data_IF_457612235816
#
_entry.id   IF_457612235816
#
_cell.length_a   1.000
_cell.length_b   1.000
_cell.length_c   1.000
_cell.angle_alpha   90.00
_cell.angle_beta   90.00
_cell.angle_gamma   90.00
#
_symmetry.space_group_name_H-M   'P 1'
#
loop_
_entity.id
_entity.type
_entity.pdbx_description
1 polymer ?
#
# COMPACT_ATOMS: atom_id res chain seq x y z
N UNK A 1 35.20 17.35 -68.30
CA UNK A 1 35.99 17.82 -67.14
C UNK A 1 35.48 19.23 -66.02
N UNK A 2 35.85 18.74 -65.17
CA UNK A 2 35.43 19.79 -64.07
C UNK A 2 34.21 19.61 -63.54
N UNK A 3 34.68 19.06 -61.86
CA UNK A 3 34.16 19.13 -60.61
C UNK A 3 34.88 20.66 -60.40
N UNK A 4 34.63 21.23 -59.65
CA UNK A 4 34.15 21.41 -58.24
C UNK A 4 33.20 22.49 -57.56
N UNK A 5 32.67 23.06 -56.00
CA UNK A 5 32.25 22.24 -54.79
C UNK A 5 31.20 22.72 -54.46
N UNK A 6 30.46 21.50 -53.69
CA UNK A 6 29.74 21.63 -52.45
C UNK A 6 29.57 22.51 -51.84
N UNK A 7 28.60 23.43 -51.22
CA UNK A 7 28.55 23.79 -49.69
C UNK A 7 27.33 23.12 -49.55
N UNK A 8 27.51 23.39 -48.21
CA UNK A 8 26.56 22.67 -46.41
C UNK A 8 25.52 23.76 -46.02
N UNK A 9 23.98 22.93 -46.15
CA UNK A 9 23.42 23.95 -45.50
C UNK A 9 21.81 23.35 -44.51
N UNK A 10 22.14 22.68 -43.42
CA UNK A 10 21.32 22.69 -42.82
C UNK A 10 19.72 22.52 -42.79
N UNK A 11 19.00 21.31 -43.51
CA UNK A 11 17.44 20.63 -42.55
C UNK A 11 17.33 19.61 -41.69
N UNK A 12 17.78 19.75 -40.97
CA UNK A 12 17.58 18.54 -39.86
C UNK A 12 16.14 18.62 -39.67
N UNK A 13 15.07 17.76 -40.03
CA UNK A 13 13.86 18.25 -40.50
C UNK A 13 13.48 17.48 -38.87
N UNK A 14 12.71 18.32 -37.97
CA UNK A 14 11.37 17.91 -37.40
C UNK A 14 11.65 16.03 -37.13
N UNK A 15 12.21 15.82 -35.72
CA UNK A 15 11.31 14.47 -35.14
C UNK A 15 10.50 15.30 -33.67
N UNK A 16 9.79 15.44 -33.40
CA UNK A 16 8.69 15.62 -32.27
C UNK A 16 8.98 13.68 -32.11
N UNK A 17 9.23 13.57 -31.04
CA UNK A 17 8.92 12.50 -30.59
C UNK A 17 9.20 12.64 -28.97
N UNK A 18 8.32 13.22 -28.13
CA UNK A 18 8.06 13.46 -27.02
C UNK A 18 7.34 11.82 -26.16
N UNK A 19 8.28 11.00 -26.45
CA UNK A 19 8.31 9.35 -25.78
C UNK A 19 8.62 9.77 -24.46
N UNK A 20 7.80 10.29 -23.23
CA UNK A 20 8.16 10.45 -21.86
C UNK A 20 7.91 8.83 -21.84
N UNK A 21 9.39 8.47 -21.57
CA UNK A 21 9.31 6.71 -20.91
C UNK A 21 9.50 6.90 -19.63
N UNK A 22 8.09 6.94 -18.82
CA UNK A 22 8.19 7.25 -17.44
C UNK A 22 7.58 5.95 -17.03
N UNK A 23 8.77 5.11 -17.69
CA UNK A 23 9.09 3.29 -17.10
C UNK A 23 9.66 3.37 -15.53
N UNK A 24 9.12 4.08 -14.60
CA UNK A 24 9.29 3.76 -12.97
C UNK A 24 7.96 4.01 -12.30
N UNK A 25 7.45 3.22 -12.55
CA UNK A 25 6.06 3.02 -11.12
C UNK A 25 6.77 3.41 -9.87
N UNK A 26 7.11 4.40 -9.01
CA UNK A 26 6.26 3.60 -7.17
C UNK A 26 4.97 3.21 -8.23
N UNK A 27 4.96 1.48 -7.42
CA UNK A 27 3.03 1.58 -7.67
C UNK A 27 2.18 2.38 -6.47
N UNK A 28 1.48 2.90 -7.07
CA UNK A 28 0.45 4.24 -6.53
C UNK A 28 0.06 2.88 -5.34
N UNK A 29 0.00 1.69 -4.77
CA UNK A 29 -0.33 0.80 -3.60
C UNK A 29 -1.60 2.40 -2.68
N UNK A 30 -3.13 1.99 -3.46
CA UNK A 30 -3.95 2.39 -2.04
C UNK A 30 -3.73 1.67 -0.91
N UNK A 31 -3.19 2.58 -0.15
CA UNK A 31 -3.37 1.83 1.43
C UNK A 31 -5.11 1.51 1.47
N UNK A 32 -5.25 0.19 1.53
CA UNK A 32 -6.63 -0.27 2.10
C UNK A 32 -6.54 -0.39 3.53
N UNK A 33 -7.03 0.83 4.01
CA UNK A 33 -8.03 0.93 5.33
C UNK A 33 -9.51 0.52 5.47
N UNK A 34 -9.00 -0.67 6.48
CA UNK A 34 -10.46 -1.59 7.06
C UNK A 34 -11.32 -0.60 8.36
N UNK A 35 -12.38 -0.86 8.10
CA UNK A 35 -13.36 -0.17 8.79
C UNK A 35 -13.89 -1.04 10.35
N UNK A 36 -14.65 -0.81 11.35
CA UNK A 36 -15.12 -1.17 12.14
C UNK A 36 -16.00 -2.62 11.27
N UNK A 37 -15.51 -3.88 12.29
CA UNK A 37 -15.90 -4.84 11.83
C UNK A 37 -15.43 -6.47 12.00
N UNK A 38 -15.52 -7.30 11.54
CA UNK A 38 -14.93 -8.99 11.39
C UNK A 38 -14.51 -8.78 9.93
N UNK A 39 -13.09 -9.47 10.12
CA UNK A 39 -12.84 -9.32 8.59
C UNK A 39 -12.28 -10.56 8.57
N UNK A 40 -12.23 -12.03 7.67
CA UNK A 40 -11.39 -12.89 7.20
C UNK A 40 -10.61 -12.75 5.91
N UNK A 41 -9.39 -13.54 6.10
CA UNK A 41 -8.47 -14.09 4.89
C UNK A 41 -8.58 -14.77 4.25
N UNK A 42 -8.40 -15.47 3.12
CA UNK A 42 -8.67 -14.71 1.88
C UNK A 42 -10.16 -14.41 2.00
N UNK A 43 -11.11 -14.40 2.74
CA UNK A 43 -12.42 -14.63 2.20
C UNK A 43 -13.30 -13.14 1.61
N UNK A 44 -12.60 -12.36 2.73
CA UNK A 44 -12.82 -11.08 2.50
C UNK A 44 -11.82 -10.15 2.27
N UNK A 45 -10.70 -10.29 2.89
CA UNK A 45 -9.37 -9.56 2.60
C UNK A 45 -8.77 -10.59 1.88
N UNK A 46 -7.32 -10.11 1.08
CA UNK A 46 -6.75 -10.55 0.11
C UNK A 46 -5.38 -10.71 1.37
N UNK A 47 -4.32 -11.95 0.92
CA UNK A 47 -3.46 -12.03 1.75
C UNK A 47 -2.62 -11.12 1.37
N UNK A 48 -1.53 -11.10 2.59
CA UNK A 48 -0.12 -9.73 2.48
C UNK A 48 -0.27 -9.41 3.68
N UNK A 49 0.79 -8.48 3.80
CA UNK A 49 0.99 -7.62 5.25
C UNK A 49 0.19 -6.70 5.73
N UNK A 50 -0.15 -6.42 6.96
CA UNK A 50 -1.51 -5.65 7.88
C UNK A 50 -0.72 -5.37 9.11
N UNK A 51 -0.59 -3.29 8.81
CA UNK A 51 -0.63 -2.77 10.48
C UNK A 51 -1.74 -2.76 11.11
N UNK A 52 -1.75 -2.48 11.87
CA UNK A 52 -2.62 -2.21 12.89
C UNK A 52 -2.11 -0.69 13.50
N UNK A 53 -2.51 0.78 13.17
CA UNK A 53 -2.24 2.07 14.09
C UNK A 53 -3.48 2.72 14.61
N UNK A 54 -3.30 3.42 15.68
CA UNK A 54 -4.93 4.60 16.11
C UNK A 54 -3.70 5.79 15.97
N UNK A 55 -4.09 6.51 15.41
CA UNK A 55 -2.99 7.82 15.40
C UNK A 55 -3.56 8.22 16.76
N UNK A 56 -2.64 9.46 17.24
CA UNK A 56 -3.05 10.20 18.55
C UNK A 56 -4.11 11.29 18.33
N UNK A 57 -4.53 12.05 18.74
CA UNK A 57 -5.65 12.75 18.39
C UNK A 57 -7.20 12.10 18.64
N UNK A 58 -7.06 10.69 17.81
CA UNK A 58 -8.54 9.87 17.60
C UNK A 58 -8.82 9.26 19.64
N UNK A 59 -8.19 10.45 20.59
CA UNK A 59 -8.20 9.56 21.91
C UNK A 59 -10.33 9.88 21.79
N UNK A 60 -10.52 10.42 21.51
CA UNK A 60 -11.97 10.91 21.40
C UNK A 60 -13.08 9.75 21.28
N UNK A 61 -12.49 8.74 20.87
CA UNK A 61 -12.87 7.56 20.60
C UNK A 61 -12.24 5.99 21.34
N UNK A 62 -12.79 5.50 22.66
CA UNK A 62 -12.61 3.93 22.87
C UNK A 62 -12.16 2.96 21.95
N UNK A 63 -11.69 3.00 21.13
CA UNK A 63 -11.36 1.85 20.30
C UNK A 63 -10.51 0.09 20.61
N UNK A 64 -10.52 -0.87 20.30
CA UNK A 64 -10.29 -1.84 20.25
C UNK A 64 -10.10 -2.65 18.94
N UNK A 65 -8.65 -3.31 18.93
CA UNK A 65 -8.29 -3.93 17.61
C UNK A 65 -7.79 -5.34 17.94
N UNK A 66 -7.99 -6.15 16.91
CA UNK A 66 -7.61 -7.78 17.43
C UNK A 66 -7.04 -8.26 15.95
N UNK A 67 -5.98 -9.28 16.19
CA UNK A 67 -6.06 -10.59 15.22
C UNK A 67 -5.85 -11.39 15.08
N UNK A 68 -6.36 -12.71 15.03
CA UNK A 68 -5.33 -14.19 14.70
C UNK A 68 -4.72 -14.18 13.39
N UNK A 69 -3.54 -14.05 13.75
CA UNK A 69 -2.71 -14.66 13.12
C UNK A 69 -2.65 -16.28 12.96
N UNK A 70 -1.83 -16.37 11.63
CA UNK A 70 -2.07 -17.90 10.72
C UNK A 70 -0.88 -18.82 11.56
N UNK A 71 0.40 -18.54 12.68
CA UNK A 71 1.03 -18.77 13.27
C UNK A 71 0.00 -19.20 14.69
N UNK A 72 -1.08 -19.25 14.85
CA UNK A 72 -1.90 -18.47 16.18
C UNK A 72 -1.49 -18.23 17.23
N UNK A 73 -1.09 -16.68 16.55
CA UNK A 73 -0.29 -15.82 17.33
C UNK A 73 -1.60 -14.63 17.75
N UNK A 74 -2.25 -14.41 18.77
CA UNK A 74 -3.35 -13.35 18.82
C UNK A 74 -2.33 -11.90 19.35
N UNK A 75 -2.76 -10.87 18.30
CA UNK A 75 -2.59 -9.57 18.59
C UNK A 75 -3.67 -8.77 19.12
N UNK A 76 -3.61 -7.69 19.86
CA UNK A 76 -4.50 -6.98 20.45
C UNK A 76 -3.96 -5.11 20.59
N UNK A 77 -5.01 -4.34 20.34
CA UNK A 77 -4.25 -2.97 20.61
C UNK A 77 -5.63 -2.21 20.93
N UNK A 78 -5.26 -0.95 21.26
CA UNK A 78 -6.63 -0.14 22.34
C UNK A 78 -5.77 1.21 21.34
N UNK A 79 -7.33 2.26 21.58
CA UNK A 79 -6.46 3.86 21.70
C UNK A 79 -6.00 4.58 22.92
N UNK A 80 -6.06 3.58 24.01
CA UNK A 80 -5.36 3.93 25.08
C UNK A 80 -4.01 3.87 25.34
N UNK A 81 -3.35 2.61 24.31
CA UNK A 81 -1.82 2.41 24.39
C UNK A 81 -1.06 3.21 23.45
N UNK A 82 0.18 4.02 24.34
CA UNK A 82 0.45 5.06 23.47
C UNK A 82 1.28 4.87 22.43
N UNK A 83 1.68 3.20 22.19
CA UNK A 83 2.88 3.27 20.88
C UNK A 83 2.56 1.90 20.29
N UNK A 84 1.67 0.77 20.25
CA UNK A 84 1.22 -0.23 19.87
C UNK A 84 0.90 0.11 18.16
N UNK A 85 1.58 -0.22 17.30
CA UNK A 85 1.34 -0.09 16.17
C UNK A 85 1.63 -2.10 15.82
N UNK A 86 1.15 -2.25 15.24
CA UNK A 86 0.79 -3.65 16.00
C UNK A 86 1.29 -4.45 14.33
N UNK A 87 1.68 -5.71 13.50
CA UNK A 87 1.95 -6.49 12.69
C UNK A 87 1.67 -7.40 12.42
N UNK A 88 0.68 -7.45 11.16
CA UNK A 88 0.47 -9.32 10.88
C UNK A 88 0.81 -9.63 9.79
N UNK A 89 1.22 -10.64 9.41
CA UNK A 89 1.83 -11.30 7.96
C UNK A 89 0.71 -12.75 7.70
N UNK A 90 0.08 -12.48 6.80
CA UNK A 90 -0.89 -13.53 6.44
C UNK A 90 -0.63 -13.65 4.95
N UNK A 91 -0.41 -15.49 5.17
CA UNK A 91 0.21 -15.73 3.87
C UNK A 91 -0.75 -16.94 3.36
N UNK A 92 -0.51 -17.74 1.70
CA UNK A 92 -1.63 -19.06 1.78
C UNK A 92 -0.69 -19.97 3.06
N UNK A 93 -1.31 -20.98 3.05
CA UNK A 93 -2.82 -21.94 2.33
C UNK A 93 -3.92 -21.16 3.98
N UNK A 94 -3.23 -19.94 5.04
CA UNK A 94 -3.76 -20.02 6.29
C UNK A 94 -4.67 -19.01 5.97
N UNK A 95 -5.57 -19.29 7.23
CA UNK A 95 -6.72 -17.93 7.56
C UNK A 95 -6.78 -17.42 8.83
N UNK A 96 -6.82 -16.18 8.80
CA UNK A 96 -6.46 -15.17 9.59
C UNK A 96 -7.93 -13.85 9.83
N UNK A 97 -8.55 -13.81 11.20
CA UNK A 97 -9.77 -13.61 11.70
C UNK A 97 -9.23 -11.94 12.47
N UNK A 98 -9.23 -10.41 11.54
CA UNK A 98 -9.38 -9.13 12.16
C UNK A 98 -10.72 -8.90 12.62
N UNK A 99 -10.60 -8.37 13.55
CA UNK A 99 -11.89 -7.20 14.68
C UNK A 99 -11.37 -6.39 15.30
N UNK A 100 -12.68 -5.46 14.96
CA UNK A 100 -12.11 -3.89 14.87
C UNK A 100 -13.28 -3.27 15.45
N UNK A 101 -13.05 -1.89 16.96
CA UNK A 101 -14.38 -1.67 17.44
C UNK A 101 -14.25 0.05 17.45
N UNK A 102 -14.72 0.49 17.00
CA UNK A 102 -14.85 2.00 16.68
C UNK A 102 -13.58 2.68 16.07
N UNK A 103 -13.24 2.27 15.46
CA UNK A 103 -12.28 3.52 14.51
C UNK A 103 -11.81 2.50 12.97
N UNK A 104 -10.86 2.49 12.26
CA UNK A 104 -10.23 2.22 11.35
C UNK A 104 -8.45 1.74 11.35
N UNK A 105 -8.13 1.02 12.09
CA UNK A 105 -6.78 0.89 12.62
C UNK A 105 -5.93 0.07 11.45
N UNK A 106 -6.89 -0.71 10.72
CA UNK A 106 -6.05 -2.10 10.17
C UNK A 106 -5.65 -1.19 8.65
N UNK A 107 -4.34 -1.26 8.29
CA UNK A 107 -4.07 -0.83 6.87
C UNK A 107 -3.44 -1.98 6.22
N UNK A 108 -3.82 -2.32 4.82
CA UNK A 108 -2.87 -3.38 4.23
C UNK A 108 -1.94 -2.47 3.23
N UNK A 109 -0.02 -3.10 3.65
CA UNK A 109 1.00 -2.55 3.48
C UNK A 109 1.38 -3.30 2.46
N UNK A 110 1.30 -4.55 2.21
CA UNK A 110 1.64 -5.36 0.98
C UNK A 110 0.67 -6.65 0.85
#
# INVERSE_FOLDING_TARGET
MRQIRASLMKYVGVLSVLIMACLAWPSAHAEATYGPGTYAVPAQLPYGVYTASVDQNDFGRACSFSTWTSDWKFLTGDSGSPTKTLVAVIQPPLVANFITHGCTPWTKVQ
#
